data_IF_718495663681
#
_entry.id   IF_718495663681
#
_cell.length_a   1.000
_cell.length_b   1.000
_cell.length_c   1.000
_cell.angle_alpha   90.00
_cell.angle_beta   90.00
_cell.angle_gamma   90.00
#
_symmetry.space_group_name_H-M   'P 1'
#
loop_
_entity.id
_entity.type
_entity.pdbx_description
1 polymer ?
#
# COMPACT_ATOMS: atom_id res chain seq x y z
N UNK A 1 -1.67 -5.24 -23.71
CA UNK A 1 -0.31 -5.19 -23.45
C UNK A 1 0.48 -6.76 -23.13
N UNK A 2 -0.30 -7.34 -22.13
CA UNK A 2 0.28 -8.63 -21.91
C UNK A 2 0.50 -9.39 -23.04
N UNK A 3 -0.63 -9.94 -23.66
CA UNK A 3 -0.93 -10.91 -24.52
C UNK A 3 0.16 -10.10 -26.44
N UNK A 4 0.39 -8.75 -26.29
CA UNK A 4 1.28 -8.08 -27.03
C UNK A 4 3.11 -8.99 -26.59
N UNK A 5 3.08 -8.89 -25.46
CA UNK A 5 4.64 -9.10 -24.74
C UNK A 5 4.42 -10.70 -24.99
N UNK A 6 3.42 -11.55 -24.80
CA UNK A 6 3.19 -13.33 -24.73
C UNK A 6 3.67 -13.42 -25.95
N UNK A 7 2.69 -13.03 -27.49
CA UNK A 7 2.89 -13.20 -28.60
C UNK A 7 4.53 -12.82 -29.22
N UNK A 8 4.98 -11.94 -28.09
CA UNK A 8 6.42 -11.20 -28.92
C UNK A 8 7.32 -12.55 -28.69
N UNK A 9 7.46 -12.82 -27.17
CA UNK A 9 8.18 -13.71 -26.83
C UNK A 9 7.98 -15.40 -27.56
N UNK A 10 6.34 -15.78 -27.64
CA UNK A 10 6.40 -16.98 -28.25
C UNK A 10 7.07 -16.95 -29.94
N UNK A 11 6.71 -15.30 -30.90
CA UNK A 11 7.13 -15.07 -31.83
C UNK A 11 9.05 -15.74 -32.01
N UNK A 12 9.70 -15.51 -30.89
CA UNK A 12 11.35 -15.32 -30.81
C UNK A 12 11.36 -16.88 -30.34
N UNK A 13 10.54 -17.56 -30.26
CA UNK A 13 10.66 -19.02 -29.28
C UNK A 13 11.52 -19.13 -27.89
N UNK A 14 11.00 -18.13 -27.22
CA UNK A 14 11.24 -17.66 -25.61
C UNK A 14 10.36 -18.36 -24.89
N UNK A 15 9.12 -18.11 -25.35
CA UNK A 15 7.59 -18.71 -24.32
C UNK A 15 8.22 -19.93 -23.38
N UNK A 16 9.31 -21.06 -23.50
CA UNK A 16 8.81 -21.99 -22.92
C UNK A 16 10.67 -21.68 -22.09
N UNK A 17 11.45 -20.51 -22.42
CA UNK A 17 12.59 -20.04 -21.46
C UNK A 17 12.32 -18.97 -20.51
N UNK A 18 11.47 -18.11 -20.45
CA UNK A 18 11.35 -17.47 -19.74
C UNK A 18 10.13 -17.33 -18.59
N UNK A 19 10.50 -16.93 -17.68
CA UNK A 19 10.03 -17.01 -15.89
C UNK A 19 9.10 -15.27 -16.25
N UNK A 20 7.86 -15.71 -16.33
CA UNK A 20 6.69 -13.89 -16.11
C UNK A 20 6.60 -13.87 -14.86
N UNK A 21 6.46 -13.31 -14.14
CA UNK A 21 5.89 -12.26 -12.54
C UNK A 21 5.26 -11.27 -13.06
N UNK A 22 4.25 -11.18 -12.95
CA UNK A 22 2.68 -10.40 -13.20
C UNK A 22 2.60 -9.56 -11.57
N UNK A 23 2.79 -8.42 -11.42
CA UNK A 23 2.49 -7.94 -9.88
C UNK A 23 1.70 -6.90 -9.85
N UNK A 24 1.05 -6.63 -8.98
CA UNK A 24 0.57 -5.28 -8.53
C UNK A 24 1.09 -4.80 -7.44
N UNK A 25 1.48 -3.08 -7.19
CA UNK A 25 1.71 -3.00 -5.64
C UNK A 25 -0.07 -3.12 -4.42
N UNK A 26 -0.80 -2.34 -4.92
CA UNK A 26 -2.04 -2.32 -3.88
C UNK A 26 -3.22 -2.76 -5.03
N UNK A 27 -4.70 -2.87 -4.52
CA UNK A 27 -5.64 -3.08 -5.07
C UNK A 27 -6.22 -1.31 -4.79
N UNK A 28 -7.55 -0.82 -5.25
CA UNK A 28 -8.64 0.04 -5.26
C UNK A 28 -9.83 -0.19 -5.06
N UNK A 29 -10.48 1.44 -4.17
CA UNK A 29 -11.53 0.96 -3.19
C UNK A 29 -12.23 2.17 -3.64
N UNK A 30 -13.73 2.09 -4.14
CA UNK A 30 -14.48 3.20 -4.25
C UNK A 30 -14.56 4.33 -3.08
N UNK A 31 -14.30 5.88 -3.80
CA UNK A 31 -14.75 6.49 -2.70
C UNK A 31 -16.02 7.73 -3.05
N UNK A 32 -15.96 8.80 -2.25
CA UNK A 32 -17.47 9.64 -2.22
C UNK A 32 -16.61 11.07 -2.21
N UNK A 33 -17.34 12.25 -2.74
CA UNK A 33 -17.56 13.71 -2.50
C UNK A 33 -18.27 13.79 -1.14
N UNK A 34 -19.22 12.73 -0.93
CA UNK A 34 -19.96 13.19 0.63
C UNK A 34 -19.02 11.87 1.70
N UNK A 35 -18.30 11.46 1.41
CA UNK A 35 -17.22 10.81 2.52
C UNK A 35 -15.82 11.18 2.31
N UNK A 36 -15.81 12.72 2.47
CA UNK A 36 -15.03 12.98 2.93
C UNK A 36 -14.88 14.22 4.45
N UNK A 37 -13.84 13.68 4.92
CA UNK A 37 -13.65 14.79 6.45
C UNK A 37 -12.70 15.70 5.94
N UNK A 38 -13.06 16.85 6.68
CA UNK A 38 -11.87 18.32 6.41
C UNK A 38 -11.13 18.41 7.34
N UNK A 39 -9.94 18.43 7.43
CA UNK A 39 -8.82 18.67 8.34
C UNK A 39 -8.87 19.99 8.83
N UNK A 40 -9.25 20.91 8.49
CA UNK A 40 -9.01 22.36 8.78
C UNK A 40 -10.37 22.85 9.47
N UNK A 41 -11.00 21.69 9.61
CA UNK A 41 -12.15 21.90 10.54
C UNK A 41 -11.99 21.55 12.56
N UNK A 42 -10.58 20.51 12.19
CA UNK A 42 -10.12 19.94 13.31
C UNK A 42 -8.68 21.42 14.05
N UNK A 43 -7.80 21.63 12.92
CA UNK A 43 -6.73 22.33 12.97
C UNK A 43 -6.63 23.15 12.71
N UNK A 44 -6.05 24.57 12.89
CA UNK A 44 -5.94 25.50 11.23
C UNK A 44 -4.40 25.18 10.58
N UNK A 45 -4.62 25.52 9.37
CA UNK A 45 -3.18 25.60 8.65
C UNK A 45 -2.19 25.80 8.93
N UNK A 46 -1.77 26.72 9.47
CA UNK A 46 -1.13 27.53 10.08
C UNK A 46 -0.23 26.58 11.42
N UNK A 47 -0.77 25.49 11.96
CA UNK A 47 -0.55 25.06 13.11
C UNK A 47 0.25 23.95 12.63
N UNK A 48 0.34 23.05 11.63
CA UNK A 48 0.29 21.73 11.30
C UNK A 48 0.77 21.88 9.89
N UNK A 49 1.99 21.02 9.90
CA UNK A 49 2.35 20.54 8.24
C UNK A 49 1.72 18.83 7.78
N UNK A 50 1.43 19.13 7.12
CA UNK A 50 1.02 17.80 6.48
C UNK A 50 1.92 17.27 4.79
N UNK A 51 2.47 16.19 5.86
CA UNK A 51 3.39 15.74 4.73
C UNK A 51 2.23 14.37 3.28
N UNK A 52 1.78 14.01 4.08
CA UNK A 52 0.84 13.18 3.09
C UNK A 52 -0.29 13.48 3.85
N UNK A 53 -1.88 13.05 2.77
CA UNK A 53 -3.17 12.87 3.26
C UNK A 53 -3.90 12.10 2.42
N UNK A 54 -5.31 11.75 3.04
CA UNK A 54 -6.29 11.04 1.85
C UNK A 54 -6.61 9.93 2.94
N UNK A 55 -6.75 9.21 2.19
CA UNK A 55 -6.74 7.33 2.70
C UNK A 55 -5.90 7.21 3.91
N UNK A 56 -4.79 8.02 4.40
CA UNK A 56 -3.69 8.01 5.12
C UNK A 56 -3.15 9.40 5.21
N UNK A 57 -3.12 9.92 6.50
CA UNK A 57 -2.78 11.57 6.48
C UNK A 57 -1.42 11.40 7.59
N UNK A 58 -0.26 11.99 7.34
CA UNK A 58 0.88 12.18 8.18
C UNK A 58 0.99 13.56 8.28
N UNK A 59 1.05 13.75 9.71
CA UNK A 59 0.77 15.08 10.47
C UNK A 59 2.08 15.35 11.38
N UNK A 60 2.78 16.91 11.25
CA UNK A 60 3.97 17.03 12.02
C UNK A 60 3.42 18.83 13.14
N UNK A 61 3.62 18.83 14.00
CA UNK A 61 3.09 20.19 14.73
C UNK A 61 4.19 20.98 14.48
N UNK A 62 3.69 22.28 13.92
CA UNK A 62 4.68 23.36 13.63
C UNK A 62 4.11 24.43 15.08
N UNK A 63 3.47 24.30 15.32
CA UNK A 63 3.11 24.80 16.54
C UNK A 63 2.92 24.43 18.03
N UNK A 64 3.06 24.09 19.35
CA UNK A 64 2.81 23.00 20.37
C UNK A 64 3.51 21.73 19.96
N UNK A 65 3.19 20.63 20.28
CA UNK A 65 3.11 19.03 20.52
C UNK A 65 2.16 18.14 19.63
N UNK A 66 3.07 16.84 19.42
CA UNK A 66 2.08 15.73 18.38
C UNK A 66 1.36 15.13 19.85
N UNK A 67 1.02 15.62 21.18
CA UNK A 67 0.03 14.88 22.05
C UNK A 67 -1.25 16.09 21.77
N UNK A 68 -0.62 17.48 21.45
CA UNK A 68 -1.90 18.41 21.57
C UNK A 68 -2.57 18.27 20.14
N UNK A 69 -2.01 17.67 19.01
CA UNK A 69 -3.00 17.23 17.88
C UNK A 69 -3.70 16.49 18.34
N UNK A 70 -2.98 15.09 18.86
CA UNK A 70 -3.86 14.01 19.14
C UNK A 70 -5.50 14.36 19.57
N UNK A 71 -4.90 15.35 21.10
CA UNK A 71 -5.90 15.37 21.41
C UNK A 71 -7.02 16.50 20.88
N UNK A 72 -6.81 17.24 20.04
CA UNK A 72 -7.22 18.22 18.99
C UNK A 72 -8.22 17.10 17.57
N UNK A 73 -7.35 16.21 17.41
CA UNK A 73 -8.30 15.30 16.75
C UNK A 73 -9.08 13.76 17.19
N UNK A 74 -9.24 13.75 18.23
CA UNK A 74 -9.95 12.78 19.30
C UNK A 74 -11.34 12.11 18.58
N UNK A 75 -11.84 13.37 18.51
CA UNK A 75 -13.25 13.19 17.62
C UNK A 75 -13.25 12.89 15.98
N UNK A 76 -12.24 12.84 15.53
CA UNK A 76 -12.31 12.68 14.21
C UNK A 76 -13.17 11.48 13.81
N UNK A 77 -14.38 12.22 13.06
CA UNK A 77 -15.17 10.95 12.36
C UNK A 77 -14.69 9.69 11.44
N UNK A 78 -15.16 8.87 11.47
CA UNK A 78 -14.64 7.97 9.95
C UNK A 78 -13.01 7.90 10.00
N UNK A 79 -12.52 7.85 10.73
CA UNK A 79 -10.72 7.73 10.74
C UNK A 79 -10.61 6.84 12.20
N UNK A 80 -9.10 6.48 12.28
CA UNK A 80 -8.37 6.26 13.52
C UNK A 80 -7.36 6.90 13.51
N UNK A 81 -6.95 7.88 14.58
CA UNK A 81 -5.94 8.62 14.55
C UNK A 81 -5.28 7.81 15.69
N UNK A 82 -3.51 7.52 15.33
CA UNK A 82 -2.34 7.32 16.08
C UNK A 82 -1.52 8.37 16.34
N UNK A 83 -0.79 8.25 18.17
CA UNK A 83 0.26 8.43 17.91
C UNK A 83 1.02 7.17 17.21
N UNK A 84 2.21 7.91 16.46
CA UNK A 84 3.42 7.09 15.78
C UNK A 84 3.67 5.46 16.49
N UNK A 85 4.06 5.69 17.95
CA UNK A 85 4.23 4.56 18.90
C UNK A 85 3.10 3.97 18.93
N UNK A 86 1.95 4.11 18.69
CA UNK A 86 0.57 3.27 18.93
C UNK A 86 0.09 2.62 17.82
N UNK A 87 0.76 3.03 16.72
CA UNK A 87 0.15 2.39 15.30
C UNK A 87 0.53 0.99 15.33
N UNK A 88 -0.41 0.48 15.00
CA UNK A 88 -0.59 -1.07 14.77
C UNK A 88 1.08 -2.08 14.85
N UNK A 89 1.64 -2.64 15.31
CA UNK A 89 2.69 -3.25 14.74
C UNK A 89 2.75 -4.50 13.52
N UNK A 90 1.53 -4.63 13.10
CA UNK A 90 1.19 -5.76 11.77
C UNK A 90 1.65 -4.43 10.75
N UNK A 91 1.70 -3.10 11.10
CA UNK A 91 1.28 -1.96 9.88
C UNK A 91 3.41 -2.30 9.30
N UNK A 92 4.37 -2.42 10.36
CA UNK A 92 5.67 -2.30 9.95
C UNK A 92 5.87 -0.97 10.17
N UNK A 93 5.58 0.10 10.60
CA UNK A 93 4.58 1.46 9.69
C UNK A 93 5.20 2.68 10.72
N UNK A 94 5.82 2.05 11.90
CA UNK A 94 6.33 3.16 13.01
C UNK A 94 7.95 3.67 13.40
N UNK A 95 9.04 2.76 12.85
CA UNK A 95 10.22 2.47 13.03
C UNK A 95 10.91 3.67 12.07
N UNK A 96 10.79 4.00 11.96
CA UNK A 96 11.54 5.69 11.22
C UNK A 96 11.36 6.83 10.78
N UNK A 97 12.69 7.47 11.42
CA UNK A 97 12.20 9.44 11.37
C UNK A 97 11.37 9.76 10.38
N UNK A 98 11.40 9.23 9.23
CA UNK A 98 10.49 9.58 7.74
C UNK A 98 8.95 10.08 8.32
N UNK A 99 8.26 8.85 9.30
CA UNK A 99 6.71 8.60 10.01
C UNK A 99 6.35 9.91 10.75
N UNK A 100 5.71 10.43 10.32
CA UNK A 100 5.11 11.47 11.24
C UNK A 100 4.30 11.22 12.49
N UNK A 101 4.81 12.04 13.64
CA UNK A 101 4.69 11.50 15.20
C UNK A 101 2.38 11.27 15.46
N UNK A 102 2.05 12.11 14.41
CA UNK A 102 0.43 11.91 14.35
C UNK A 102 0.13 11.26 12.82
N UNK A 103 -0.26 10.04 12.95
CA UNK A 103 -0.72 9.35 11.89
C UNK A 103 -2.53 9.07 11.77
N UNK A 104 -3.09 9.21 10.63
CA UNK A 104 -4.42 9.06 10.58
C UNK A 104 -4.68 7.94 9.37
N UNK A 105 -5.44 7.12 9.81
CA UNK A 105 -5.66 5.99 8.42
C UNK A 105 -7.47 6.08 8.50
N UNK A 106 -8.04 6.67 7.89
CA UNK A 106 -9.63 7.10 7.31
C UNK A 106 -10.03 5.19 6.97
N UNK A 107 -11.39 5.64 7.30
CA UNK A 107 -12.13 4.34 6.97
C UNK A 107 -11.99 4.25 5.65
N UNK A 108 -12.69 2.91 5.49
CA UNK A 108 -12.82 2.20 4.55
C UNK A 108 -13.55 2.91 2.94
N UNK A 109 -13.40 4.18 2.48
CA UNK A 109 -13.93 4.63 1.29
C UNK A 109 -14.08 5.93 1.72
N UNK A 110 -13.72 6.13 3.00
CA UNK A 110 -13.55 7.92 3.35
C UNK A 110 -12.07 8.08 2.93
N UNK A 111 -11.92 9.75 2.94
CA UNK A 111 -10.99 10.83 2.58
C UNK A 111 -10.83 11.63 3.48
N UNK A 112 -9.53 11.65 4.54
CA UNK A 112 -9.64 13.08 5.24
C UNK A 112 -8.42 13.70 4.56
N UNK A 113 -8.68 15.40 3.83
CA UNK A 113 -8.10 15.80 3.17
C UNK A 113 -8.01 17.91 3.42
N UNK A 114 -7.15 18.80 3.68
CA UNK A 114 -7.63 19.85 3.70
C UNK A 114 -8.70 20.59 2.50
N UNK A 115 -9.32 21.86 2.78
CA UNK A 115 -10.04 22.41 1.54
C UNK A 115 -9.24 23.00 0.51
N UNK A 116 -8.08 23.18 1.13
CA UNK A 116 -7.08 23.83 -0.26
C UNK A 116 -6.81 22.59 -1.18
N UNK A 117 -6.19 21.30 -0.71
CA UNK A 117 -5.93 19.68 -1.57
C UNK A 117 -7.46 19.93 -2.11
N UNK A 118 -8.61 20.02 -1.38
CA UNK A 118 -9.90 19.52 -2.64
C UNK A 118 -9.85 20.50 -3.93
N UNK A 119 -9.99 21.75 -3.63
CA UNK A 119 -9.69 22.97 -4.25
C UNK A 119 -8.09 23.22 -5.01
N UNK A 120 -7.99 22.66 -5.18
CA UNK A 120 -6.37 22.67 -6.46
C UNK A 120 -5.83 21.16 -6.73
N UNK A 121 -7.53 20.30 -6.36
CA UNK A 121 -7.58 19.39 -7.61
C UNK A 121 -7.96 19.37 -8.79
N UNK A 122 -7.38 18.54 -9.21
CA UNK A 122 -8.05 18.50 -11.36
C UNK A 122 -9.17 17.32 -11.62
N UNK A 123 -8.95 16.31 -11.15
CA UNK A 123 -9.22 15.53 -10.56
C UNK A 123 -10.62 14.82 -9.63
N UNK A 124 -11.86 14.07 -10.14
CA UNK A 124 -12.81 13.97 -9.10
C UNK A 124 -12.05 12.68 -7.61
N UNK A 125 -12.95 13.07 -6.60
CA UNK A 125 -12.49 12.67 -5.52
C UNK A 125 -13.09 11.63 -5.32
N UNK A 126 -14.72 11.55 -6.17
CA UNK A 126 -15.32 10.03 -6.01
C UNK A 126 -15.57 8.71 -6.71
N UNK A 127 -14.56 8.88 -7.47
CA UNK A 127 -13.84 7.61 -8.23
C UNK A 127 -13.39 6.43 -7.35
N UNK A 128 -12.26 6.35 -6.92
CA UNK A 128 -11.49 5.94 -6.01
C UNK A 128 -10.28 5.92 -5.36
N UNK A 129 -9.80 5.44 -4.49
CA UNK A 129 -8.46 5.65 -3.88
C UNK A 129 -7.94 4.31 -3.29
N UNK A 130 -6.57 4.12 -2.95
CA UNK A 130 -6.07 3.01 -2.20
C UNK A 130 -5.21 4.04 -0.75
N UNK A 131 -4.11 3.11 0.10
CA UNK A 131 -3.72 3.23 0.75
C UNK A 131 -4.36 2.57 2.42
N UNK A 132 -5.26 2.78 2.38
CA UNK A 132 -6.04 2.13 3.47
C UNK A 132 -5.68 0.95 4.07
N UNK A 133 -6.22 0.18 5.04
CA UNK A 133 -5.64 -0.94 5.67
C UNK A 133 -5.48 -1.72 4.75
N UNK A 134 -4.30 -1.94 4.46
CA UNK A 134 -3.70 -3.10 4.14
C UNK A 134 -4.52 -4.86 3.95
N UNK A 135 -4.70 -4.96 5.57
CA UNK A 135 -5.74 -6.17 5.78
C UNK A 135 -7.19 -5.98 4.72
N UNK A 136 -7.99 -4.47 4.08
CA UNK A 136 -8.97 -5.06 3.35
C UNK A 136 -8.72 -5.79 2.08
N UNK A 137 -9.76 -6.24 1.85
CA UNK A 137 -10.12 -7.41 0.43
C UNK A 137 -9.60 -6.42 -0.25
N UNK A 138 -10.32 -5.55 -0.92
CA UNK A 138 -10.13 -4.18 -1.74
C UNK A 138 -8.43 -3.44 -2.08
N UNK A 139 -7.99 -4.39 -1.10
CA UNK A 139 -6.26 -3.18 -0.85
C UNK A 139 -5.54 -4.59 -1.31
N UNK A 140 -6.32 -5.66 -1.78
CA UNK A 140 -5.20 -7.07 -2.27
C UNK A 140 -4.88 -6.41 -3.65
N UNK A 141 -3.59 -6.98 -4.10
CA UNK A 141 -2.93 -6.72 -5.40
C UNK A 141 -2.61 -8.29 -5.87
N UNK A 142 -2.45 -7.91 -7.43
CA UNK A 142 -2.31 -9.10 -7.90
C UNK A 142 -1.33 -9.99 -8.16
N UNK A 143 -0.87 -11.05 -7.62
CA UNK A 143 0.07 -11.68 -8.51
C UNK A 143 0.23 -12.99 -9.25
N UNK A 144 0.54 -13.26 -10.04
CA UNK A 144 0.61 -14.25 -11.29
C UNK A 144 2.18 -14.66 -11.56
N UNK A 145 2.38 -15.92 -11.61
CA UNK A 145 4.04 -16.50 -12.25
C UNK A 145 3.49 -17.32 -13.20
N UNK A 146 4.10 -17.36 -14.00
CA UNK A 146 4.49 -18.42 -15.11
C UNK A 146 5.50 -18.28 -15.72
N UNK A 147 5.87 -19.99 -16.25
CA UNK A 147 6.87 -20.26 -16.82
C UNK A 147 8.00 -21.56 -16.30
N UNK A 148 9.03 -22.09 -16.61
CA UNK A 148 9.40 -23.36 -16.63
C UNK A 148 9.67 -23.29 -15.08
N UNK A 149 10.24 -21.87 -14.07
CA UNK A 149 10.80 -22.24 -12.53
C UNK A 149 8.98 -22.86 -12.13
N UNK A 150 8.49 -22.06 -12.50
CA UNK A 150 7.01 -22.23 -12.06
C UNK A 150 5.92 -23.56 -12.05
N UNK A 151 5.23 -23.93 -10.65
CA UNK A 151 3.96 -24.75 -10.23
C UNK A 151 3.00 -24.23 -11.97
N UNK A 152 2.75 -25.29 -12.76
CA UNK A 152 1.36 -25.47 -13.35
C UNK A 152 -0.02 -25.32 -12.85
N UNK A 153 -0.83 -24.44 -12.91
CA UNK A 153 -1.90 -24.51 -12.41
C UNK A 153 -2.43 -24.50 -11.24
N UNK A 154 -1.50 -23.91 -10.05
CA UNK A 154 -1.79 -23.93 -9.07
C UNK A 154 -2.14 -22.70 -8.46
N UNK A 155 -3.22 -22.59 -7.86
CA UNK A 155 -4.00 -21.28 -6.53
C UNK A 155 -3.29 -21.52 -5.82
N UNK A 156 -2.31 -20.10 -5.27
CA UNK A 156 -1.81 -20.14 -4.20
C UNK A 156 -2.57 -19.43 -2.61
N UNK A 157 -2.03 -19.22 -1.88
CA UNK A 157 -3.24 -19.19 -0.90
C UNK A 157 -2.62 -17.13 -0.59
N UNK A 158 -3.60 -16.05 -0.06
CA UNK A 158 -2.63 -14.73 -0.24
C UNK A 158 -1.60 -14.65 0.96
N UNK A 159 -0.51 -13.93 0.41
CA UNK A 159 0.61 -14.11 1.18
C UNK A 159 1.17 -12.28 0.96
N UNK A 160 2.16 -11.82 1.82
CA UNK A 160 2.41 -10.51 1.68
C UNK A 160 3.68 -10.23 0.67
N UNK A 161 3.48 -9.11 0.07
CA UNK A 161 4.28 -8.69 -1.18
C UNK A 161 6.21 -9.05 -0.86
N UNK A 162 6.69 -8.74 0.22
CA UNK A 162 7.90 -8.91 0.49
C UNK A 162 8.31 -10.15 0.74
N UNK A 163 7.85 -11.00 0.78
CA UNK A 163 8.09 -12.71 0.12
C UNK A 163 8.70 -12.59 -1.53
N UNK A 164 8.46 -11.71 -2.23
CA UNK A 164 8.38 -11.73 -3.92
C UNK A 164 9.84 -11.69 -4.00
N UNK A 165 10.74 -10.74 -3.15
CA UNK A 165 11.96 -10.26 -3.41
C UNK A 165 12.85 -12.20 -3.56
N UNK A 166 12.87 -12.36 -2.29
CA UNK A 166 12.71 -14.12 -2.24
C UNK A 166 12.80 -14.87 -3.36
N UNK A 167 11.30 -15.04 -3.95
CA UNK A 167 11.20 -15.77 -4.97
C UNK A 167 11.99 -15.59 -6.14
N UNK A 168 12.43 -14.07 -6.75
CA UNK A 168 12.85 -13.90 -7.54
C UNK A 168 14.27 -14.20 -7.49
N UNK A 169 14.87 -14.02 -6.36
CA UNK A 169 16.25 -14.28 -6.21
C UNK A 169 16.54 -16.27 -6.01
N UNK A 170 15.06 -17.25 -5.99
CA UNK A 170 15.03 -18.08 -6.19
C UNK A 170 15.15 -18.35 -7.81
N UNK A 171 14.41 -17.98 -8.50
CA UNK A 171 13.82 -17.85 -9.67
C UNK A 171 15.65 -17.72 -10.52
N UNK A 172 16.44 -16.96 -10.13
CA UNK A 172 17.47 -16.54 -11.04
C UNK A 172 18.64 -17.20 -9.63
N UNK A 173 18.17 -18.05 -9.01
CA UNK A 173 20.25 -19.20 -8.35
C UNK A 173 20.35 -17.99 -7.71
N UNK A 174 19.93 -16.63 -7.28
CA UNK A 174 20.84 -15.54 -6.87
C UNK A 174 20.64 -16.25 -5.30
N UNK A 175 20.98 -15.85 -3.65
CA UNK A 175 21.07 -15.48 -2.57
C UNK A 175 20.51 -14.36 -2.24
N UNK A 176 19.92 -14.30 -1.36
CA UNK A 176 18.98 -12.56 -1.65
C UNK A 176 19.59 -12.43 -0.18
N UNK A 177 19.60 -10.97 0.09
CA UNK A 177 20.06 -10.22 0.73
C UNK A 177 18.93 -9.89 1.89
N UNK A 178 19.57 -9.94 3.11
CA UNK A 178 18.98 -9.71 4.53
C UNK A 178 17.91 -8.50 4.10
N UNK A 179 16.67 -9.38 4.39
CA UNK A 179 14.88 -9.00 4.40
C UNK A 179 13.92 -9.46 4.68
N UNK A 180 12.77 -8.42 4.96
CA UNK A 180 11.56 -9.12 6.08
C UNK A 180 11.19 -10.25 5.77
N UNK A 181 10.93 -10.66 3.86
CA UNK A 181 10.78 -12.06 3.55
C UNK A 181 11.45 -13.05 3.75
N UNK A 182 10.57 -14.20 3.86
CA UNK A 182 10.78 -15.34 3.95
C UNK A 182 10.76 -16.51 2.76
N UNK A 183 11.05 -18.07 3.05
CA UNK A 183 10.95 -18.63 1.60
C UNK A 183 9.46 -19.61 1.66
N UNK A 184 8.02 -19.02 2.13
CA UNK A 184 7.04 -19.99 1.99
C UNK A 184 6.67 -19.49 0.42
N UNK A 185 6.70 -18.41 -0.34
CA UNK A 185 6.62 -18.52 -1.54
C UNK A 185 7.19 -19.18 -1.84
N UNK A 186 8.41 -18.96 -2.29
CA UNK A 186 9.45 -20.08 -3.21
C UNK A 186 8.87 -21.30 -3.01
N UNK A 187 8.29 -22.26 -1.74
CA UNK A 187 8.31 -23.53 -1.42
C UNK A 187 6.73 -23.36 -2.17
N UNK A 188 5.75 -22.71 -1.44
CA UNK A 188 4.35 -23.14 -2.85
C UNK A 188 4.08 -22.59 -4.47
N UNK A 189 5.45 -21.45 -4.66
CA UNK A 189 5.36 -21.39 -6.48
C UNK A 189 6.35 -21.98 -7.33
N UNK A 190 7.60 -22.49 -6.14
CA UNK A 190 8.41 -23.24 -7.54
C UNK A 190 8.13 -24.75 -7.73
N UNK A 191 8.55 -25.17 -8.94
CA UNK A 191 8.46 -26.65 -9.16
C UNK A 191 9.23 -27.43 -8.20
N UNK A 192 10.56 -26.87 -8.30
CA UNK A 192 11.52 -27.59 -7.70
C UNK A 192 12.19 -26.43 -6.49
N UNK A 193 11.84 -26.20 -5.54
CA UNK A 193 12.21 -25.09 -4.70
C UNK A 193 13.88 -25.33 -4.49
#
# INVERSE_FOLDING_TARGET
MIGRLTDGLAARRLADAMNLVVVSDHGMLPTSAERIVFLDDYIAPSEVQVDFQWSVVGLRPLTGTAEDLLKKLTRLPHARVYAKAALPRRFHFRDSPRIPPVVILAEAGWLVISRETLKNRTYPVDLAAHGFDPALPEMGAAFIAAGPAFRQGATLKRFDNIHVYNLLCAVLGLQPAPNDGDNRLVRAALRRP
#
